data_IF_350117240561
#
_entry.id   IF_350117240561
#
_cell.length_a   1.000
_cell.length_b   1.000
_cell.length_c   1.000
_cell.angle_alpha   90.00
_cell.angle_beta   90.00
_cell.angle_gamma   90.00
#
_symmetry.space_group_name_H-M   'P 1'
#
loop_
_entity.id
_entity.type
_entity.pdbx_description
1 polymer ?
#
# COMPACT_ATOMS: atom_id res chain seq x y z
N UNK A 1 72.22 35.80 -42.12
CA UNK A 1 71.36 36.51 -41.44
C UNK A 1 69.63 36.36 -41.63
N UNK A 2 69.06 36.07 -40.99
CA UNK A 2 67.54 35.97 -41.37
C UNK A 2 66.56 34.90 -40.62
N UNK A 3 65.95 34.62 -39.46
CA UNK A 3 65.64 34.17 -38.49
C UNK A 3 64.63 32.92 -39.29
N UNK A 4 64.56 31.48 -38.36
CA UNK A 4 64.13 30.73 -38.36
C UNK A 4 62.98 30.78 -37.95
N UNK A 5 61.86 31.07 -38.20
CA UNK A 5 60.33 30.93 -37.03
C UNK A 5 60.67 29.78 -36.36
N UNK A 6 60.30 29.40 -35.62
CA UNK A 6 60.17 28.37 -34.48
C UNK A 6 58.61 28.11 -34.31
N UNK A 7 57.86 27.63 -35.04
CA UNK A 7 56.70 27.20 -34.47
C UNK A 7 55.87 26.67 -32.99
N UNK A 8 55.36 27.63 -32.40
CA UNK A 8 54.86 27.15 -31.32
C UNK A 8 54.33 25.83 -30.86
N UNK A 9 54.46 24.98 -29.95
CA UNK A 9 54.00 23.95 -29.87
C UNK A 9 52.44 24.50 -28.97
N UNK A 10 51.93 23.74 -29.97
CA UNK A 10 49.89 24.39 -29.71
C UNK A 10 49.86 23.19 -28.07
N UNK A 11 49.46 23.63 -27.34
CA UNK A 11 48.90 22.81 -25.74
C UNK A 11 47.89 22.46 -26.22
N UNK A 12 47.13 21.32 -26.25
CA UNK A 12 45.67 20.74 -26.13
C UNK A 12 44.68 21.64 -24.64
N UNK A 13 43.99 22.38 -25.30
CA UNK A 13 42.83 22.69 -24.19
C UNK A 13 42.22 21.61 -23.66
N UNK A 14 42.35 20.81 -22.64
CA UNK A 14 41.76 19.79 -22.13
C UNK A 14 40.34 20.59 -21.27
N UNK A 15 39.19 20.69 -22.31
CA UNK A 15 37.55 20.71 -21.93
C UNK A 15 37.50 19.83 -20.73
N UNK A 16 37.27 20.43 -19.40
CA UNK A 16 36.70 19.84 -18.16
C UNK A 16 35.41 19.21 -18.79
N UNK A 17 35.58 18.13 -19.25
CA UNK A 17 33.64 17.45 -18.81
C UNK A 17 33.56 18.09 -17.70
N UNK A 18 32.91 18.91 -17.79
CA UNK A 18 31.85 19.35 -16.64
C UNK A 18 30.33 17.62 -16.17
N UNK A 19 30.94 16.97 -16.09
CA UNK A 19 30.56 15.98 -15.77
C UNK A 19 29.38 16.38 -14.76
N UNK A 20 27.99 16.54 -15.13
CA UNK A 20 27.08 17.91 -14.34
C UNK A 20 26.31 17.18 -13.29
N UNK A 21 27.49 17.20 -12.21
CA UNK A 21 26.97 16.71 -10.87
C UNK A 21 25.63 16.36 -10.84
N UNK A 22 24.49 17.45 -10.90
CA UNK A 22 23.14 16.89 -10.91
C UNK A 22 22.46 16.06 -11.53
N UNK A 23 23.31 15.07 -12.31
CA UNK A 23 22.51 14.05 -13.00
C UNK A 23 22.81 12.84 -12.40
N UNK A 24 24.00 12.49 -11.62
CA UNK A 24 24.32 11.52 -11.00
C UNK A 24 23.49 11.45 -9.75
N UNK A 25 23.04 12.49 -9.05
CA UNK A 25 22.08 12.22 -7.66
C UNK A 25 20.81 12.28 -8.02
N UNK A 26 20.23 12.63 -9.19
CA UNK A 26 18.69 12.13 -9.63
C UNK A 26 18.17 11.01 -9.86
N UNK A 27 19.50 9.59 -10.49
CA UNK A 27 19.31 8.44 -10.53
C UNK A 27 19.55 7.66 -9.46
N UNK A 28 20.24 7.88 -8.60
CA UNK A 28 20.49 7.55 -7.21
C UNK A 28 18.97 7.54 -6.66
N UNK A 29 18.70 8.59 -6.64
CA UNK A 29 17.55 8.49 -6.07
C UNK A 29 16.42 7.94 -6.69
N UNK A 30 16.12 7.90 -8.32
CA UNK A 30 15.26 6.80 -8.90
C UNK A 30 15.10 5.80 -8.31
N UNK A 31 16.28 4.95 -7.72
CA UNK A 31 16.87 3.48 -7.62
C UNK A 31 15.97 3.03 -6.64
N UNK A 32 16.22 4.32 -5.35
CA UNK A 32 15.61 3.88 -3.98
C UNK A 32 14.26 3.97 -4.10
N UNK A 33 13.99 4.94 -4.68
CA UNK A 33 12.35 5.30 -4.83
C UNK A 33 11.91 3.84 -5.29
N UNK A 34 12.10 2.96 -6.43
CA UNK A 34 11.79 1.66 -6.60
C UNK A 34 12.00 0.50 -6.30
N UNK A 35 12.67 0.51 -5.13
CA UNK A 35 13.11 -0.55 -4.19
C UNK A 35 12.39 -0.45 -3.16
N UNK A 36 12.09 0.89 -2.68
CA UNK A 36 10.89 0.78 -1.53
C UNK A 36 9.54 0.52 -1.70
N UNK A 37 8.93 0.69 -2.87
CA UNK A 37 7.47 0.52 -3.58
C UNK A 37 7.18 -0.84 -3.62
N UNK A 38 7.97 -1.94 -3.36
CA UNK A 38 8.23 -3.47 -3.78
C UNK A 38 7.78 -3.89 -2.81
N UNK A 39 7.32 -3.85 -1.19
CA UNK A 39 7.06 -3.83 -0.55
C UNK A 39 6.12 -3.69 0.50
N UNK A 40 5.36 -3.09 0.03
CA UNK A 40 3.75 -3.13 0.25
C UNK A 40 3.27 -4.60 0.18
N UNK A 41 3.66 -5.16 1.34
CA UNK A 41 2.94 -6.64 1.80
C UNK A 41 1.05 -6.52 2.23
N UNK A 42 0.67 -7.60 2.05
CA UNK A 42 -0.91 -7.18 2.41
C UNK A 42 -1.14 -6.25 3.71
N UNK A 43 -1.93 -4.85 3.79
CA UNK A 43 -2.14 -4.42 5.03
C UNK A 43 -3.16 -5.27 5.59
N UNK A 44 -2.59 -5.42 7.15
CA UNK A 44 -3.44 -6.13 7.85
C UNK A 44 -4.52 -5.48 8.32
N UNK A 45 -5.42 -5.76 8.12
CA UNK A 45 -7.00 -4.99 8.85
C UNK A 45 -6.92 -4.79 10.04
N UNK A 46 -6.87 -3.58 10.15
CA UNK A 46 -6.70 -2.89 11.50
C UNK A 46 -8.27 -2.32 12.14
N UNK A 47 -9.05 -3.46 12.14
CA UNK A 47 -10.39 -3.00 12.89
C UNK A 47 -11.04 -2.36 12.06
N UNK A 48 -12.10 -2.68 12.43
CA UNK A 48 -13.42 -2.29 11.57
C UNK A 48 -14.24 -0.84 12.04
N UNK A 49 -13.65 0.20 12.70
CA UNK A 49 -14.42 1.52 13.44
C UNK A 49 -14.59 2.23 12.66
N UNK A 50 -13.32 2.61 11.44
CA UNK A 50 -13.55 3.50 10.20
C UNK A 50 -14.60 3.05 9.07
N UNK A 51 -14.63 1.54 9.27
CA UNK A 51 -15.64 1.84 7.94
C UNK A 51 -16.84 1.20 8.56
N UNK A 52 -17.38 1.32 9.78
CA UNK A 52 -18.64 1.24 10.52
C UNK A 52 -19.06 2.88 10.36
N UNK A 53 -17.88 3.92 10.69
CA UNK A 53 -18.36 5.18 10.50
C UNK A 53 -18.92 5.77 9.00
N UNK A 54 -17.68 4.99 8.29
CA UNK A 54 -18.19 5.81 6.88
C UNK A 54 -19.45 4.72 6.18
N UNK A 55 -19.74 3.24 6.56
CA UNK A 55 -20.83 3.12 6.46
C UNK A 55 -22.17 3.54 6.99
N UNK A 56 -22.03 4.09 8.37
CA UNK A 56 -23.28 4.97 8.80
C UNK A 56 -23.57 6.19 8.62
N UNK A 57 -22.79 6.77 7.66
CA UNK A 57 -22.81 8.06 6.73
C UNK A 57 -23.51 7.66 5.60
N UNK A 58 -23.51 6.53 5.31
CA UNK A 58 -24.19 6.28 4.06
C UNK A 58 -25.29 5.58 4.12
N UNK A 59 -25.75 4.67 5.27
CA UNK A 59 -27.21 4.56 5.78
C UNK A 59 -27.36 5.43 5.91
N UNK A 60 -27.19 6.55 6.78
CA UNK A 60 -28.27 8.10 7.24
C UNK A 60 -28.24 8.74 5.38
N UNK A 61 -26.97 8.87 4.85
CA UNK A 61 -28.12 9.38 2.93
C UNK A 61 -28.96 8.92 2.67
N UNK A 62 -29.47 7.47 3.04
CA UNK A 62 -30.83 7.10 2.64
C UNK A 62 -31.58 6.35 3.56
N UNK A 63 -31.83 7.13 4.97
CA UNK A 63 -32.64 7.17 5.66
C UNK A 63 -33.15 6.07 6.82
N UNK A 64 -31.63 5.07 6.67
CA UNK A 64 -31.31 4.20 7.43
C UNK A 64 -30.96 4.31 8.60
N UNK A 65 -31.59 4.17 9.96
CA UNK A 65 -30.46 4.42 11.04
C UNK A 65 -29.44 3.70 11.36
N UNK A 66 -28.34 4.06 12.37
CA UNK A 66 -26.70 3.59 12.01
C UNK A 66 -27.22 1.90 12.84
N UNK A 67 -25.97 1.74 12.76
CA UNK A 67 -25.33 0.36 13.14
C UNK A 67 -23.78 0.02 14.38
N UNK A 68 -24.22 -0.81 15.23
CA UNK A 68 -23.15 -0.73 15.89
C UNK A 68 -22.43 -1.38 15.49
N UNK A 69 -20.83 -1.15 16.30
CA UNK A 69 -19.60 -2.18 15.75
C UNK A 69 -19.77 -3.08 16.97
N UNK A 70 -19.91 -4.55 16.46
CA UNK A 70 -19.93 -5.15 17.84
C UNK A 70 -18.53 -5.91 17.82
N UNK A 71 -17.35 -5.84 18.87
CA UNK A 71 -16.43 -6.67 19.41
C UNK A 71 -15.74 -7.97 18.46
N UNK A 72 -16.69 -9.27 19.16
CA UNK A 72 -16.78 -10.27 18.21
C UNK A 72 -16.76 -10.19 16.84
N UNK A 73 -17.88 -9.53 16.23
CA UNK A 73 -17.97 -9.31 14.58
C UNK A 73 -16.88 -8.78 13.98
N UNK A 74 -16.28 -8.04 15.04
CA UNK A 74 -14.72 -6.91 14.64
C UNK A 74 -13.81 -8.03 14.70
N UNK A 75 -13.46 -8.51 15.64
CA UNK A 75 -12.70 -10.16 15.69
C UNK A 75 -12.91 -11.00 14.56
N UNK A 76 -13.56 -11.56 14.14
CA UNK A 76 -13.64 -11.99 13.20
C UNK A 76 -13.31 -11.68 11.88
N UNK A 77 -13.82 -10.17 11.59
CA UNK A 77 -13.51 -9.97 10.07
C UNK A 77 -12.05 -9.55 10.34
N UNK A 78 -11.17 -9.48 11.00
CA UNK A 78 -9.64 -9.37 11.15
C UNK A 78 -9.20 -10.74 11.07
N UNK A 79 -9.55 -11.85 11.69
CA UNK A 79 -9.55 -12.90 11.75
C UNK A 79 -9.19 -14.15 9.86
N UNK A 80 -10.82 -13.37 9.39
CA UNK A 80 -10.98 -13.69 8.05
C UNK A 80 -9.93 -13.22 7.15
N UNK A 81 -9.51 -12.01 7.07
CA UNK A 81 -8.96 -11.05 6.26
C UNK A 81 -7.71 -11.64 6.88
N UNK A 82 -6.84 -11.56 7.37
CA UNK A 82 -5.60 -12.63 7.82
C UNK A 82 -5.45 -14.20 7.07
N UNK A 83 -6.69 -14.75 7.26
CA UNK A 83 -6.90 -16.30 6.94
C UNK A 83 -6.56 -16.07 4.66
N UNK A 84 -8.15 -15.26 4.26
CA UNK A 84 -7.79 -14.68 2.98
C UNK A 84 -6.39 -14.37 2.63
N UNK A 85 -5.51 -13.35 3.16
CA UNK A 85 -4.08 -13.01 2.72
C UNK A 85 -3.17 -13.76 2.66
N UNK A 86 -3.21 -14.93 4.04
CA UNK A 86 -2.45 -16.18 4.02
C UNK A 86 -2.69 -17.26 2.73
N UNK A 87 -3.65 -17.47 2.37
CA UNK A 87 -3.92 -18.53 1.05
C UNK A 87 -4.24 -18.02 -0.31
N UNK A 88 -3.97 -16.32 -0.22
CA UNK A 88 -3.73 -15.98 -1.28
C UNK A 88 -4.99 -16.54 -2.43
N UNK A 89 -6.25 -15.75 -1.79
CA UNK A 89 -7.42 -15.82 -2.23
C UNK A 89 -8.43 -14.49 -1.27
N UNK A 90 -9.24 -14.00 -2.23
CA UNK A 90 -10.41 -13.88 -1.74
C UNK A 90 -11.96 -14.21 -2.23
N UNK A 91 -12.23 -15.04 -0.89
CA UNK A 91 -13.73 -15.66 -0.92
C UNK A 91 -14.28 -15.35 0.23
N UNK A 92 -15.63 -15.54 0.33
CA UNK A 92 -16.46 -15.52 0.94
C UNK A 92 -16.53 -16.97 1.71
N UNK A 93 -16.66 -16.85 3.12
CA UNK A 93 -16.61 -18.27 4.11
C UNK A 93 -18.00 -17.98 5.33
N UNK A 94 -19.16 -18.30 4.67
CA UNK A 94 -19.69 -18.11 5.54
C UNK A 94 -19.74 -19.43 6.88
N UNK A 95 -19.95 -20.09 6.21
CA UNK A 95 -19.53 -21.75 7.10
C UNK A 95 -18.56 -20.88 8.45
N UNK A 96 -17.48 -20.46 8.03
CA UNK A 96 -16.31 -19.98 9.26
C UNK A 96 -16.87 -18.99 9.72
N UNK A 97 -18.00 -18.03 9.25
CA UNK A 97 -17.95 -17.04 9.80
C UNK A 97 -19.51 -17.13 11.00
N UNK A 98 -20.45 -18.06 10.53
CA UNK A 98 -21.61 -18.26 11.17
C UNK A 98 -21.15 -19.13 12.96
N UNK A 99 -20.01 -20.33 12.02
CA UNK A 99 -19.54 -21.04 13.32
C UNK A 99 -18.67 -20.28 14.05
N UNK A 100 -18.06 -19.34 14.05
CA UNK A 100 -17.27 -18.37 14.81
C UNK A 100 -17.72 -17.38 15.78
N UNK A 101 -19.00 -17.03 14.82
CA UNK A 101 -20.40 -16.16 15.64
C UNK A 101 -20.81 -17.17 16.87
N UNK A 102 -21.32 -18.28 16.40
CA UNK A 102 -21.53 -19.27 18.05
C UNK A 102 -20.47 -19.62 18.16
N UNK A 103 -19.03 -19.71 18.72
CA UNK A 103 -17.82 -20.15 19.04
C UNK A 103 -17.64 -18.93 20.25
N UNK A 104 -17.75 -17.98 19.92
CA UNK A 104 -17.75 -16.57 20.91
C UNK A 104 -19.18 -16.00 21.20
N UNK A 105 -19.86 -16.98 21.49
CA UNK A 105 -21.41 -16.90 22.07
C UNK A 105 -22.38 -15.74 21.33
N UNK A 106 -22.07 -15.63 19.85
CA UNK A 106 -22.79 -14.48 19.75
C UNK A 106 -24.01 -14.70 19.03
N UNK A 107 -25.51 -14.38 19.46
CA UNK A 107 -26.61 -14.48 18.96
C UNK A 107 -26.98 -14.09 17.71
N UNK A 108 -27.34 -14.40 16.82
CA UNK A 108 -27.57 -13.76 15.31
C UNK A 108 -28.77 -14.37 14.62
N UNK A 109 -29.14 -13.49 13.91
CA UNK A 109 -30.77 -13.94 13.02
C UNK A 109 -30.40 -14.01 11.51
N UNK A 110 -30.04 -13.29 10.73
CA UNK A 110 -29.16 -12.90 9.77
C UNK A 110 -27.58 -12.60 9.53
N UNK A 111 -26.81 -13.17 8.38
CA UNK A 111 -25.55 -12.49 8.35
C UNK A 111 -25.06 -12.00 7.20
N UNK A 112 -24.49 -10.57 6.41
CA UNK A 112 -23.54 -11.09 5.50
C UNK A 112 -22.54 -10.80 5.86
N UNK A 113 -21.59 -10.81 4.94
CA UNK A 113 -20.01 -10.43 4.29
C UNK A 113 -19.76 -9.91 3.68
N UNK A 114 -19.04 -9.05 3.29
CA UNK A 114 -18.32 -7.65 2.04
C UNK A 114 -17.16 -7.91 2.36
N UNK A 115 -16.43 -8.59 1.37
CA UNK A 115 -14.88 -8.62 1.36
C UNK A 115 -14.25 -7.65 -0.01
N UNK A 116 -13.04 -6.79 0.03
CA UNK A 116 -12.32 -6.08 -0.67
C UNK A 116 -10.98 -6.70 -0.46
N UNK A 117 -10.17 -6.21 -2.22
CA UNK A 117 -8.94 -6.26 -2.10
C UNK A 117 -8.14 -5.12 -2.78
N UNK A 118 -6.84 -4.73 -2.64
CA UNK A 118 -6.13 -3.44 -3.49
C UNK A 118 -5.05 -3.63 -4.11
#
# INVERSE_FOLDING_TARGET
MTIKSRGEPSVPRVIPNLVDRRTTLAVAAATVALLLGMVAGPALAVGGSEFVSLTNVKRASVGLGPVSLSAPVDQIAVERGNQMAKADVLAHDLVYVTTRLGQLGVCWTAVGEIIAWE
#
